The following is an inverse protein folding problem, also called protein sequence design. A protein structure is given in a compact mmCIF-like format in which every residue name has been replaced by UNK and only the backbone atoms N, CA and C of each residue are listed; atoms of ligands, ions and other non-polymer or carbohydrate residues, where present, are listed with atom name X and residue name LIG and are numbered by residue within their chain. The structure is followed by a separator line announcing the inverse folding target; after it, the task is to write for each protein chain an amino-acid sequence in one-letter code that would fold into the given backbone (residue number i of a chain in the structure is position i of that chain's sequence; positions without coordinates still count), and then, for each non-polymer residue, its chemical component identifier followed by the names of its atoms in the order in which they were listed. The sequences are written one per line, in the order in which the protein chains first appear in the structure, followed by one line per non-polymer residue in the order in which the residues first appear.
data_IF_440147512093
#
_entry.id   IF_440147512093
#
_cell.length_a   1.000
_cell.length_b   1.000
_cell.length_c   1.000
_cell.angle_alpha   90.00
_cell.angle_beta   90.00
_cell.angle_gamma   90.00
#
_symmetry.space_group_name_H-M   'P 1'
#
loop_
_entity.id
_entity.type
_entity.pdbx_description
1 polymer ?
#
# COMPACT_ATOMS: atom_id res chain seq x y z
N UNK A 1 3.73 -17.70 -34.39
CA UNK A 1 3.20 -16.99 -34.36
C UNK A 1 2.32 -17.19 -32.62
N UNK A 2 2.60 -16.07 -32.36
CA UNK A 2 1.75 -16.48 -30.82
C UNK A 2 0.28 -15.68 -31.97
N UNK A 3 -0.81 -16.45 -31.23
CA UNK A 3 -1.78 -15.85 -31.71
C UNK A 3 -2.00 -15.04 -31.44
N UNK A 4 -2.39 -13.54 -31.61
CA UNK A 4 -3.24 -12.41 -31.55
C UNK A 4 -3.91 -12.60 -30.15
N UNK A 5 -4.94 -13.42 -29.72
CA UNK A 5 -6.04 -13.97 -28.59
C UNK A 5 -5.16 -14.03 -27.40
N UNK A 6 -3.73 -15.23 -27.68
CA UNK A 6 -3.05 -14.92 -26.68
C UNK A 6 -2.31 -14.06 -25.93
N UNK A 7 -1.76 -13.17 -26.90
CA UNK A 7 -1.37 -11.40 -26.14
C UNK A 7 -2.28 -10.86 -25.39
N UNK A 8 -4.01 -11.22 -25.97
CA UNK A 8 -5.09 -10.37 -25.52
C UNK A 8 -5.21 -11.33 -23.66
N UNK A 9 -5.24 -12.84 -23.93
CA UNK A 9 -5.39 -13.01 -22.83
C UNK A 9 -4.01 -13.17 -21.59
N UNK A 10 -2.97 -12.64 -22.24
CA UNK A 10 -1.92 -12.22 -21.26
C UNK A 10 -2.05 -11.28 -20.67
N UNK A 11 -3.05 -10.05 -21.58
CA UNK A 11 -3.09 -8.86 -20.76
C UNK A 11 -3.81 -8.53 -19.81
N UNK A 12 -5.03 -9.54 -20.66
CA UNK A 12 -6.20 -9.78 -19.53
C UNK A 12 -5.64 -10.32 -17.94
N UNK A 13 -4.83 -11.44 -17.87
CA UNK A 13 -4.18 -11.90 -17.01
C UNK A 13 -3.41 -10.98 -16.21
N UNK A 14 -2.70 -10.15 -16.56
CA UNK A 14 -1.66 -9.80 -16.31
C UNK A 14 -2.52 -7.75 -15.54
N UNK A 15 -3.81 -7.53 -16.34
CA UNK A 15 -4.94 -6.70 -15.42
C UNK A 15 -4.96 -7.58 -14.07
N UNK A 16 -5.71 -8.73 -14.50
CA UNK A 16 -6.19 -9.24 -13.07
C UNK A 16 -5.39 -9.52 -11.71
N UNK A 17 -3.85 -9.87 -12.07
CA UNK A 17 -3.04 -10.02 -11.65
C UNK A 17 -2.81 -8.88 -10.68
N UNK A 18 -2.80 -7.64 -11.56
CA UNK A 18 -2.68 -6.19 -10.93
C UNK A 18 -3.61 -6.18 -10.00
N UNK A 19 -5.00 -6.46 -10.02
CA UNK A 19 -5.61 -5.86 -9.59
C UNK A 19 -6.07 -6.71 -8.34
N UNK A 20 -5.63 -7.79 -8.72
CA UNK A 20 -5.10 -9.08 -7.18
C UNK A 20 -4.47 -8.58 -5.88
N UNK A 21 -3.10 -8.08 -6.41
CA UNK A 21 -2.22 -7.36 -5.83
C UNK A 21 -2.34 -6.18 -5.27
N UNK A 22 -3.14 -5.29 -5.41
CA UNK A 22 -3.49 -3.82 -5.41
C UNK A 22 -4.65 -3.65 -4.34
N UNK A 23 -5.57 -4.76 -3.95
CA UNK A 23 -6.20 -4.55 -2.35
C UNK A 23 -5.79 -4.21 -1.36
N UNK A 24 -5.95 -2.85 -0.81
CA UNK A 24 -5.45 -2.23 0.20
C UNK A 24 -5.39 -2.88 1.27
N UNK A 25 -4.56 -3.24 2.41
CA UNK A 25 -4.44 -4.20 3.25
C UNK A 25 -4.98 -2.91 4.60
N UNK A 26 -5.89 -3.40 5.57
CA UNK A 26 -6.10 -2.88 6.33
C UNK A 26 -5.05 -2.43 7.67
N UNK A 27 -4.69 -1.63 8.06
CA UNK A 27 -3.65 -1.43 9.17
C UNK A 27 -3.87 -1.60 10.39
N UNK A 28 -5.15 -2.28 11.29
CA UNK A 28 -5.79 -3.33 12.13
C UNK A 28 -7.01 -3.91 11.50
N UNK A 29 -7.44 -4.85 11.75
CA UNK A 29 -8.70 -5.35 12.66
C UNK A 29 -9.00 -6.13 13.53
N UNK A 30 -10.59 -6.26 13.80
CA UNK A 30 -10.58 -7.50 14.73
C UNK A 30 -11.91 -7.64 14.39
N UNK A 31 -12.20 -8.91 14.80
CA UNK A 31 -13.53 -10.04 14.93
C UNK A 31 -13.36 -10.28 16.12
N UNK A 32 -14.55 -9.83 16.80
CA UNK A 32 -15.43 -9.87 18.06
C UNK A 32 -16.18 -11.17 18.01
N UNK A 33 -15.12 -12.95 19.11
CA UNK A 33 -15.44 -13.63 18.83
C UNK A 33 -16.28 -14.12 20.06
N UNK A 34 -16.89 -13.14 20.75
CA UNK A 34 -17.10 -13.57 22.32
C UNK A 34 -18.82 -12.64 22.08
N UNK A 35 -19.15 -12.02 20.99
CA UNK A 35 -20.31 -11.29 21.22
C UNK A 35 -21.12 -12.35 20.40
N UNK A 36 -21.14 -13.18 19.89
CA UNK A 36 -22.38 -14.07 19.27
C UNK A 36 -21.77 -14.32 17.58
N UNK A 37 -22.05 -15.66 17.35
CA UNK A 37 -22.20 -15.59 15.80
C UNK A 37 -23.41 -15.56 15.23
N UNK A 38 -23.21 -14.85 13.44
CA UNK A 38 -24.20 -15.28 13.05
C UNK A 38 -24.49 -16.57 12.25
N UNK A 39 -25.76 -17.51 11.66
CA UNK A 39 -25.39 -17.94 10.56
C UNK A 39 -25.08 -17.58 9.34
N UNK A 40 -24.92 -18.45 8.30
CA UNK A 40 -24.61 -17.63 6.69
C UNK A 40 -25.97 -17.82 6.37
N UNK A 41 -26.17 -16.87 5.56
CA UNK A 41 -27.48 -16.97 4.86
C UNK A 41 -28.91 -16.89 5.74
N UNK A 42 -28.38 -16.11 7.03
CA UNK A 42 -29.05 -15.56 8.01
C UNK A 42 -29.74 -14.08 7.55
N UNK A 43 -31.52 -13.83 8.40
CA UNK A 43 -31.64 -12.19 8.06
C UNK A 43 -30.71 -11.35 8.61
N UNK A 44 -29.66 -11.72 9.88
CA UNK A 44 -28.64 -10.77 9.99
C UNK A 44 -27.59 -10.64 8.97
N UNK A 45 -27.27 -11.38 8.68
CA UNK A 45 -26.31 -11.34 6.94
C UNK A 45 -26.64 -10.53 5.93
N UNK A 46 -28.30 -11.07 5.50
CA UNK A 46 -28.74 -9.79 5.12
C UNK A 46 -28.65 -8.49 5.13
N UNK A 47 -29.27 -8.00 6.67
CA UNK A 47 -29.28 -7.22 7.18
C UNK A 47 -27.59 -6.29 7.31
N UNK A 48 -26.86 -6.87 7.42
CA UNK A 48 -25.80 -6.46 7.70
C UNK A 48 -25.03 -6.24 6.26
N UNK A 49 -25.18 -7.00 5.03
CA UNK A 49 -25.07 -6.36 3.79
C UNK A 49 -25.57 -5.09 3.42
N UNK A 50 -27.23 -4.93 3.75
CA UNK A 50 -28.01 -4.20 3.50
C UNK A 50 -27.21 -2.74 4.29
N UNK A 51 -27.16 -2.64 5.58
CA UNK A 51 -26.32 -1.95 6.24
C UNK A 51 -24.72 -1.09 5.43
N UNK A 52 -23.97 -2.27 5.61
CA UNK A 52 -22.62 -1.91 4.73
C UNK A 52 -23.15 -1.18 3.71
N UNK A 53 -23.89 -1.19 2.48
CA UNK A 53 -24.08 -0.93 0.96
C UNK A 53 -24.45 0.69 1.40
N UNK A 54 -25.54 1.17 2.41
CA UNK A 54 -26.00 2.18 2.87
C UNK A 54 -25.15 2.88 3.10
N UNK A 55 -24.24 2.82 3.79
CA UNK A 55 -23.12 3.72 4.43
C UNK A 55 -22.63 4.17 3.12
N UNK A 56 -21.64 3.23 2.19
CA UNK A 56 -21.12 4.01 1.13
C UNK A 56 -21.71 4.05 -0.02
N UNK A 57 -22.99 3.76 -0.10
CA UNK A 57 -23.73 5.11 -1.14
C UNK A 57 -24.71 6.21 -1.16
N UNK A 58 -24.34 6.14 0.32
CA UNK A 58 -25.19 7.59 0.91
C UNK A 58 -24.19 8.76 0.54
N UNK A 59 -25.06 9.42 -0.47
CA UNK A 59 -23.92 10.84 -1.06
C UNK A 59 -24.18 12.05 -0.36
N UNK A 60 -25.31 11.87 0.70
CA UNK A 60 -26.05 13.42 1.19
C UNK A 60 -24.90 14.07 2.11
N UNK A 61 -24.01 12.83 2.92
CA UNK A 61 -23.12 12.84 3.59
C UNK A 61 -21.95 13.19 2.87
N UNK A 62 -21.16 14.56 3.42
CA UNK A 62 -20.27 15.23 2.82
C UNK A 62 -19.15 15.31 3.86
N UNK A 63 -18.91 15.10 4.97
CA UNK A 63 -18.62 15.28 6.50
C UNK A 63 -17.55 14.04 7.28
N UNK A 64 -17.80 13.10 6.63
CA UNK A 64 -17.29 11.60 6.57
C UNK A 64 -17.38 11.24 7.98
N UNK A 65 -18.65 11.10 8.53
CA UNK A 65 -19.00 10.28 9.34
C UNK A 65 -20.53 9.86 9.33
N UNK A 66 -20.48 8.99 9.25
CA UNK A 66 -21.73 7.59 8.88
C UNK A 66 -21.95 6.97 9.81
N UNK A 67 -23.27 6.72 10.56
CA UNK A 67 -24.09 5.46 11.09
C UNK A 67 -25.41 5.56 10.73
N UNK A 68 -25.77 4.10 10.68
CA UNK A 68 -27.18 3.82 10.42
C UNK A 68 -27.48 2.72 11.34
N UNK A 69 -28.65 2.20 11.45
CA UNK A 69 -29.16 0.37 11.49
C UNK A 69 -29.91 0.29 10.69
N UNK A 70 -30.04 -1.17 10.57
CA UNK A 70 -30.62 -1.78 9.48
C UNK A 70 -30.91 -2.87 9.98
N UNK A 71 -32.85 -3.74 9.96
CA UNK A 71 -32.94 -4.96 10.88
C UNK A 71 -34.05 -4.33 12.10
N UNK A 72 -34.55 -5.77 12.64
CA UNK A 72 -35.26 -5.55 13.90
C UNK A 72 -34.99 -6.88 15.14
N UNK A 73 -35.41 -6.39 16.16
CA UNK A 73 -35.17 -7.69 16.60
C UNK A 73 -33.65 -7.87 16.95
N UNK A 74 -33.93 -9.90 16.92
CA UNK A 74 -32.35 -10.19 17.23
C UNK A 74 -31.35 -9.88 15.68
N UNK A 75 -31.90 -10.00 14.88
CA UNK A 75 -31.88 -9.67 13.59
C UNK A 75 -31.10 -8.05 13.20
N UNK A 76 -31.27 -7.08 14.12
CA UNK A 76 -30.71 -6.03 14.02
C UNK A 76 -29.22 -5.65 14.20
N UNK A 77 -28.70 -4.64 12.85
CA UNK A 77 -26.96 -4.55 13.03
C UNK A 77 -26.85 -2.70 13.25
N UNK A 78 -26.00 -2.76 13.68
CA UNK A 78 -25.52 -1.32 13.82
C UNK A 78 -24.18 -1.00 13.40
N UNK A 79 -24.17 0.17 12.30
CA UNK A 79 -23.16 0.41 11.91
C UNK A 79 -22.53 1.67 12.19
N UNK A 80 -21.04 1.82 12.03
CA UNK A 80 -20.19 3.31 12.16
C UNK A 80 -19.51 3.00 11.32
N UNK A 81 -19.14 4.23 10.21
CA UNK A 81 -18.08 4.28 8.96
C UNK A 81 -17.90 5.72 9.51
N UNK A 82 -16.34 6.09 9.52
CA UNK A 82 -15.68 7.52 9.89
C UNK A 82 -14.55 7.92 9.22
N UNK A 83 -14.55 8.59 8.28
CA UNK A 83 -13.41 8.73 7.44
C UNK A 83 -12.65 9.86 8.17
N UNK A 84 -11.23 9.88 7.49
CA UNK A 84 -10.06 10.91 8.48
C UNK A 84 -10.90 12.35 8.28
N UNK A 85 -10.75 13.78 8.46
CA UNK A 85 -11.23 14.85 8.48
C UNK A 85 -10.78 15.20 7.29
N UNK A 86 -9.89 15.47 7.20
CA UNK A 86 -8.96 16.00 5.14
C UNK A 86 -9.79 15.32 4.52
N UNK A 87 -10.43 13.79 4.17
CA UNK A 87 -10.14 13.52 2.96
C UNK A 87 -11.58 13.19 2.20
N UNK A 88 -11.80 13.44 1.16
CA UNK A 88 -12.80 13.85 0.14
C UNK A 88 -13.67 13.11 0.02
N UNK A 89 -15.02 13.43 -0.08
CA UNK A 89 -16.45 12.73 0.02
C UNK A 89 -16.77 11.37 -1.25
N UNK A 90 -16.08 11.58 -2.07
CA UNK A 90 -15.68 10.30 -2.99
C UNK A 90 -14.57 9.15 -2.35
N UNK A 91 -13.43 10.06 -2.08
CA UNK A 91 -12.44 8.75 -1.49
C UNK A 91 -12.79 8.42 0.10
N UNK A 92 -13.37 8.77 0.77
CA UNK A 92 -13.88 8.01 1.66
C UNK A 92 -14.88 7.01 1.34
N UNK A 93 -16.21 7.26 0.79
CA UNK A 93 -17.46 6.57 0.17
C UNK A 93 -15.86 5.19 -0.61
N UNK A 94 -15.43 5.64 -1.15
CA UNK A 94 -14.54 4.09 -1.58
C UNK A 94 -14.14 3.46 -0.47
N UNK A 95 -13.24 4.19 0.47
CA UNK A 95 -12.75 3.64 1.61
C UNK A 95 -13.49 2.91 2.29
N UNK A 96 -15.01 3.02 2.71
CA UNK A 96 -16.41 2.60 3.15
C UNK A 96 -16.33 1.08 2.12
N UNK A 97 -16.47 1.21 1.01
CA UNK A 97 -17.19 0.20 0.35
C UNK A 97 -16.07 -0.88 0.20
N UNK A 98 -14.39 -0.76 0.43
CA UNK A 98 -13.53 -1.60 0.09
C UNK A 98 -13.64 -2.15 1.59
N UNK A 99 -13.72 -0.96 3.10
CA UNK A 99 -13.86 -1.73 4.29
C UNK A 99 -14.44 -2.26 4.09
N UNK A 100 -16.01 -2.32 4.13
CA UNK A 100 -17.32 -3.29 3.88
C UNK A 100 -16.83 -4.91 3.32
N UNK A 101 -16.44 -4.61 2.26
CA UNK A 101 -16.41 -5.73 1.25
C UNK A 101 -15.11 -6.95 2.18
N UNK A 102 -13.60 -6.47 2.59
CA UNK A 102 -12.39 -7.06 2.99
C UNK A 102 -12.81 -7.81 4.66
N UNK A 103 -13.66 -6.32 5.37
CA UNK A 103 -14.28 -6.39 6.82
C UNK A 103 -15.06 -8.16 6.94
N UNK A 104 -15.90 -8.06 6.11
CA UNK A 104 -16.84 -9.14 6.03
C UNK A 104 -16.13 -10.58 5.55
N UNK A 105 -15.34 -10.21 4.67
CA UNK A 105 -14.23 -11.65 4.32
C UNK A 105 -13.42 -12.02 5.49
N UNK A 106 -12.91 -11.08 6.22
CA UNK A 106 -12.32 -11.35 7.48
C UNK A 106 -12.61 -11.88 8.63
N UNK A 107 -14.20 -11.38 8.77
CA UNK A 107 -14.92 -12.00 9.58
C UNK A 107 -16.33 -12.29 9.80
N UNK A 108 -15.79 -13.52 8.52
CA UNK A 108 -17.27 -14.39 8.32
C UNK A 108 -18.51 -14.49 9.05
N UNK A 109 -18.53 -14.75 9.93
CA UNK A 109 -19.65 -14.74 11.14
C UNK A 109 -19.87 -14.29 12.33
N UNK A 110 -18.65 -13.39 12.44
CA UNK A 110 -19.20 -12.28 13.90
C UNK A 110 -19.98 -11.35 13.63
N UNK A 111 -20.76 -11.50 14.54
CA UNK A 111 -21.86 -10.16 14.97
C UNK A 111 -21.17 -9.10 15.21
N UNK A 112 -20.26 -8.51 15.58
CA UNK A 112 -18.88 -7.56 15.98
C UNK A 112 -17.85 -7.51 15.37
N UNK A 113 -17.54 -6.58 14.30
CA UNK A 113 -16.08 -6.61 13.74
C UNK A 113 -15.98 -4.75 13.59
N UNK A 114 -14.58 -4.46 13.67
CA UNK A 114 -13.80 -3.32 12.99
C UNK A 114 -12.47 -3.58 12.39
N UNK A 115 -12.68 -2.31 11.35
CA UNK A 115 -11.37 -2.67 10.77
C UNK A 115 -11.11 -0.65 10.54
N UNK A 116 -9.52 -0.59 10.31
CA UNK A 116 -8.95 0.22 10.13
C UNK A 116 -8.05 0.35 8.81
N UNK A 117 -8.15 1.26 8.09
CA UNK A 117 -7.58 2.11 7.03
C UNK A 117 -6.72 3.15 7.52
N UNK A 118 -5.93 3.38 6.90
CA UNK A 118 -5.41 5.01 7.04
C UNK A 118 -6.56 6.74 6.61
N UNK A 119 -7.30 6.12 5.95
CA UNK A 119 -8.00 7.14 5.45
C UNK A 119 -10.09 7.11 5.59
N UNK A 120 -10.23 5.62 6.43
CA UNK A 120 -11.11 5.67 7.30
C UNK A 120 -11.34 4.20 7.99
N UNK A 121 -12.40 4.38 9.08
CA UNK A 121 -12.23 3.08 10.16
C UNK A 121 -14.44 2.80 10.02
N UNK A 122 -14.35 1.41 9.94
CA UNK A 122 -15.47 0.63 9.72
C UNK A 122 -15.78 -0.10 10.75
N UNK A 123 -16.84 -0.01 11.57
CA UNK A 123 -17.27 -0.94 12.55
C UNK A 123 -18.79 -1.52 12.42
N UNK A 124 -19.44 -2.39 12.76
CA UNK A 124 -20.62 -3.15 13.21
C UNK A 124 -20.81 -4.09 14.36
N UNK A 125 -21.99 -3.93 14.97
CA UNK A 125 -22.15 -4.76 16.41
C UNK A 125 -23.46 -5.29 15.96
N UNK A 126 -24.05 -6.03 16.75
CA UNK A 126 -25.77 -6.59 17.33
C UNK A 126 -26.08 -5.59 18.51
N UNK A 127 -25.57 -5.02 18.81
CA UNK A 127 -25.77 -3.72 19.74
C UNK A 127 -25.98 -2.60 19.33
N UNK A 128 -26.59 -1.35 20.51
CA UNK A 128 -26.18 -0.04 19.78
C UNK A 128 -25.28 0.56 19.89
N UNK A 129 -24.24 1.29 19.13
CA UNK A 129 -22.88 1.51 19.52
C UNK A 129 -22.54 3.04 19.17
N UNK A 130 -23.71 3.33 19.19
CA UNK A 130 -23.76 5.39 19.22
C UNK A 130 -24.21 6.02 20.64
N UNK A 131 -23.43 7.26 21.01
CA UNK A 131 -23.01 7.95 21.69
C UNK A 131 -22.61 7.34 22.94
N UNK A 132 -21.50 6.13 22.63
CA UNK A 132 -21.05 5.29 24.04
C UNK A 132 -19.43 5.33 23.56
N UNK A 133 -18.76 5.99 24.34
CA UNK A 133 -17.63 6.07 23.99
C UNK A 133 -16.73 4.68 24.64
N UNK A 134 -16.34 3.89 23.32
CA UNK A 134 -15.59 2.18 23.44
C UNK A 134 -14.36 2.88 23.33
N UNK A 135 -13.15 2.35 24.23
CA UNK A 135 -11.90 2.71 23.93
C UNK A 135 -11.31 1.27 24.27
N UNK A 136 -12.37 0.53 23.83
CA UNK A 136 -11.61 -1.51 23.71
C UNK A 136 -12.12 -1.85 22.14
N UNK A 137 -11.10 -2.14 20.94
CA UNK A 137 -9.70 -3.06 21.80
C UNK A 137 -8.67 -1.74 21.01
N UNK A 138 -7.25 -1.43 21.47
CA UNK A 138 -6.55 -0.71 21.85
C UNK A 138 -5.40 -1.07 20.67
N UNK A 139 -5.13 -0.85 19.20
CA UNK A 139 -4.00 -0.85 18.83
C UNK A 139 -3.38 0.16 18.49
N UNK A 140 -1.67 0.12 19.09
CA UNK A 140 -0.94 0.73 18.83
C UNK A 140 0.13 0.95 17.78
N UNK A 141 0.52 1.69 17.05
CA UNK A 141 1.31 0.91 15.58
C UNK A 141 2.53 2.29 15.86
N UNK A 142 4.15 1.79 15.44
CA UNK A 142 5.23 2.96 15.86
C UNK A 142 5.65 2.27 15.33
N UNK A 143 7.01 3.15 14.39
CA UNK A 143 8.25 2.95 14.06
C UNK A 143 8.99 3.08 14.94
N UNK A 144 10.08 2.15 14.66
CA UNK A 144 11.25 1.62 15.56
C UNK A 144 12.23 2.62 15.78
N UNK A 145 12.02 3.83 14.40
CA UNK A 145 13.23 5.14 14.44
C UNK A 145 12.68 6.03 15.58
N UNK A 146 13.96 6.52 16.28
CA UNK A 146 13.94 7.19 17.12
C UNK A 146 14.94 8.51 16.87
N UNK A 147 14.62 9.56 17.54
CA UNK A 147 15.04 10.46 17.37
C UNK A 147 16.35 10.11 18.90
N UNK A 148 17.41 11.46 18.58
CA UNK A 148 18.81 11.02 19.76
C UNK A 148 18.26 11.12 20.61
N UNK A 149 18.67 10.30 21.58
CA UNK A 149 19.11 10.42 22.96
C UNK A 149 18.95 11.93 23.89
N UNK A 150 19.63 12.73 23.07
CA UNK A 150 19.82 13.74 24.26
C UNK A 150 18.55 14.69 23.38
N UNK A 151 17.70 14.37 22.82
CA UNK A 151 16.89 15.64 22.25
C UNK A 151 15.10 14.67 22.27
N UNK A 152 15.39 13.38 22.56
CA UNK A 152 14.27 13.08 22.95
C UNK A 152 13.30 13.50 24.20
N UNK A 153 14.00 14.20 25.25
CA UNK A 153 13.42 14.83 26.43
C UNK A 153 12.20 16.08 25.87
N UNK A 154 13.19 16.75 24.98
CA UNK A 154 12.43 17.84 24.37
C UNK A 154 11.67 17.50 23.18
N UNK A 155 11.86 16.77 22.57
CA UNK A 155 10.93 16.08 21.02
C UNK A 155 9.60 15.71 22.08
N UNK A 156 9.15 14.75 23.14
CA UNK A 156 8.40 14.46 24.18
C UNK A 156 7.49 15.34 24.24
N UNK A 157 8.26 16.53 24.50
CA UNK A 157 7.64 17.91 25.39
C UNK A 157 6.99 18.44 24.41
N UNK A 158 7.48 18.56 23.33
CA UNK A 158 6.78 19.09 21.90
C UNK A 158 5.42 18.40 21.27
N UNK A 159 5.88 17.37 21.23
CA UNK A 159 4.69 16.22 20.14
C UNK A 159 3.52 16.23 21.74
N UNK A 160 3.88 16.18 23.11
CA UNK A 160 2.63 16.29 24.62
C UNK A 160 1.97 17.38 24.26
N UNK A 161 2.26 18.33 24.01
CA UNK A 161 1.63 20.26 24.06
C UNK A 161 1.04 20.35 22.36
N UNK A 162 1.53 19.65 21.61
CA UNK A 162 0.91 19.69 20.59
C UNK A 162 -0.39 18.97 20.34
N UNK A 163 -0.12 17.61 20.70
CA UNK A 163 -1.07 16.57 21.11
C UNK A 163 -2.04 17.45 21.86
N UNK A 164 -2.18 17.90 23.49
CA UNK A 164 -2.67 18.49 23.91
C UNK A 164 -3.62 19.43 23.61
N UNK A 165 -3.35 20.35 22.92
CA UNK A 165 -3.74 21.14 22.02
C UNK A 165 -4.72 20.64 20.84
N UNK A 166 -4.73 19.75 20.03
CA UNK A 166 -5.06 19.12 19.06
C UNK A 166 -6.30 18.37 19.83
N UNK A 167 -6.16 17.91 20.98
CA UNK A 167 -7.11 17.30 21.77
C UNK A 167 -8.43 17.97 21.84
N UNK A 168 -8.06 19.02 22.04
CA UNK A 168 -8.86 20.14 23.17
C UNK A 168 -9.82 20.69 21.75
N UNK A 169 -9.28 21.01 20.70
CA UNK A 169 -10.01 21.34 19.55
C UNK A 169 -10.75 20.45 18.68
N UNK A 170 -10.48 18.96 18.86
CA UNK A 170 -10.79 18.23 18.26
C UNK A 170 -12.47 17.56 18.94
N UNK A 171 -12.18 17.69 20.39
CA UNK A 171 -13.23 17.40 21.06
C UNK A 171 -14.33 18.77 21.29
N UNK A 172 -13.89 20.04 20.78
CA UNK A 172 -14.48 20.94 20.59
C UNK A 172 -15.57 21.05 19.38
N UNK A 173 -15.24 19.88 18.72
CA UNK A 173 -16.27 19.90 17.42
C UNK A 173 -17.48 19.56 17.21
N UNK A 174 -18.53 19.98 16.36
CA UNK A 174 -19.90 19.21 16.48
C UNK A 174 -20.09 17.66 16.20
N UNK A 175 -21.87 17.75 15.89
CA UNK A 175 -22.14 16.73 15.78
C UNK A 175 -21.50 16.02 14.33
N UNK A 176 -21.37 16.70 13.26
CA UNK A 176 -20.87 16.69 11.89
C UNK A 176 -19.17 16.17 12.03
N UNK A 177 -18.22 16.71 12.64
CA UNK A 177 -16.88 16.79 12.63
C UNK A 177 -16.30 17.21 14.05
N UNK A 178 -15.33 15.77 14.29
CA UNK A 178 -14.52 16.13 16.20
C UNK A 178 -12.92 15.60 15.12
N UNK A 179 -12.35 16.77 14.65
CA UNK A 179 -11.00 16.30 14.02
C UNK A 179 -10.54 17.72 14.25
N UNK A 180 -9.45 17.33 14.22
CA UNK A 180 -7.81 18.53 14.13
C UNK A 180 -6.66 18.25 13.91
N UNK A 181 -5.86 19.05 13.17
CA UNK A 181 -4.97 18.81 12.57
C UNK A 181 -3.70 19.92 12.78
N UNK A 182 -2.39 19.18 13.03
CA UNK A 182 -1.17 20.36 12.85
C UNK A 182 -0.01 20.11 13.10
N UNK A 183 0.43 20.87 12.64
CA UNK A 183 2.14 20.63 13.11
C UNK A 183 2.76 21.46 13.81
N UNK A 184 4.00 21.10 14.33
CA UNK A 184 5.18 21.93 15.11
C UNK A 184 6.14 21.34 15.19
N UNK A 185 7.48 22.70 15.54
CA UNK A 185 8.33 22.39 15.72
C UNK A 185 9.14 21.08 16.43
N UNK A 186 9.90 20.84 15.96
CA UNK A 186 10.90 19.72 16.99
C UNK A 186 12.01 19.73 16.50
N UNK A 187 12.80 19.11 17.67
CA UNK A 187 14.71 19.24 17.69
C UNK A 187 15.04 18.58 16.26
N UNK A 188 16.36 18.43 16.27
CA UNK A 188 17.07 18.04 14.71
C UNK A 188 16.23 18.60 13.66
N UNK A 189 15.82 20.02 13.43
CA UNK A 189 15.15 20.62 12.75
C UNK A 189 13.99 19.42 11.82
N UNK A 190 13.24 18.48 12.80
CA UNK A 190 11.99 17.88 12.46
C UNK A 190 10.87 18.72 12.27
N UNK A 191 10.12 18.58 11.96
CA UNK A 191 8.68 19.25 12.12
C UNK A 191 7.38 17.88 12.67
N UNK A 192 7.15 17.98 13.81
CA UNK A 192 5.70 16.85 14.15
C UNK A 192 4.68 17.49 13.16
N UNK A 193 3.57 16.65 12.65
CA UNK A 193 2.43 16.35 12.03
C UNK A 193 1.75 16.00 12.92
N UNK A 194 0.71 15.86 13.62
CA UNK A 194 -0.14 14.80 14.20
C UNK A 194 -1.70 15.68 13.35
N UNK A 195 -2.40 14.71 13.81
CA UNK A 195 -4.03 14.76 14.39
C UNK A 195 -4.90 13.96 15.31
N UNK A 196 -6.03 14.47 15.61
CA UNK A 196 -6.73 13.73 16.53
C UNK A 196 -8.00 13.54 16.17
N UNK A 197 -8.98 12.80 16.09
CA UNK A 197 -10.15 11.97 15.76
C UNK A 197 -10.93 11.30 16.48
N UNK A 198 -12.24 12.19 17.04
CA UNK A 198 -12.89 11.59 17.56
C UNK A 198 -14.15 10.71 16.55
N UNK A 199 -15.26 10.03 16.61
CA UNK A 199 -16.62 9.98 16.14
C UNK A 199 -17.35 10.90 16.63
N UNK A 200 -17.89 11.92 15.77
CA UNK A 200 -18.60 12.72 16.47
C UNK A 200 -20.36 12.46 17.11
N UNK A 201 -20.50 11.72 17.43
CA UNK A 201 -21.61 11.11 18.02
C UNK A 201 -21.36 11.35 19.65
N UNK A 202 -20.23 11.32 19.89
CA UNK A 202 -19.87 11.33 21.12
C UNK A 202 -19.76 12.66 22.28
N UNK A 203 -19.79 12.97 23.65
CA UNK A 203 -20.28 14.38 23.93
C UNK A 203 -18.94 14.82 23.18
N UNK A 204 -18.44 16.05 23.78
CA UNK A 204 -16.96 17.13 23.70
C UNK A 204 -16.26 15.99 24.86
N UNK A 205 -17.08 15.61 26.26
CA UNK A 205 -15.83 14.96 26.91
C UNK A 205 -15.68 13.83 26.62
N UNK A 206 -16.42 13.11 26.16
CA UNK A 206 -16.16 11.71 26.00
C UNK A 206 -15.05 11.41 25.25
N UNK A 207 -15.35 12.14 23.88
CA UNK A 207 -14.31 12.69 22.86
C UNK A 207 -12.90 13.29 23.61
N UNK A 208 -12.74 13.83 24.64
CA UNK A 208 -11.54 14.18 25.47
C UNK A 208 -10.88 12.89 25.87
N UNK A 209 -11.82 12.21 26.82
CA UNK A 209 -11.14 11.39 27.32
C UNK A 209 -11.22 9.70 26.59
N UNK A 210 -11.51 10.12 25.58
CA UNK A 210 -11.22 8.91 24.85
C UNK A 210 -9.81 9.22 24.18
N UNK A 211 -9.69 10.34 23.34
CA UNK A 211 -8.11 11.11 22.87
C UNK A 211 -6.98 10.91 23.92
N UNK A 212 -7.30 11.18 24.76
CA UNK A 212 -6.53 11.08 26.44
C UNK A 212 -6.12 9.96 26.58
N UNK A 213 -6.89 8.84 26.60
CA UNK A 213 -6.64 7.34 26.38
C UNK A 213 -5.62 7.12 25.27
N UNK A 214 -5.89 7.47 24.23
CA UNK A 214 -5.08 7.39 22.89
C UNK A 214 -3.54 8.10 23.42
N UNK A 215 -3.47 8.77 23.52
CA UNK A 215 -2.70 10.02 24.03
C UNK A 215 -1.59 8.76 24.68
N UNK A 216 -1.99 8.62 26.10
CA UNK A 216 -1.93 7.69 26.91
C UNK A 216 -0.68 6.31 26.66
N UNK A 217 -1.27 5.71 25.28
CA UNK A 217 -1.02 4.69 24.92
C UNK A 217 0.17 4.71 23.94
N UNK A 218 0.79 6.40 23.75
CA UNK A 218 2.30 6.27 22.45
C UNK A 218 3.33 5.64 23.18
N UNK A 219 4.14 5.04 22.66
CA UNK A 219 5.29 4.13 23.71
C UNK A 219 6.05 5.61 23.96
N UNK A 220 6.33 6.00 25.23
CA UNK A 220 6.77 6.59 25.61
C UNK A 220 8.49 6.74 25.74
N UNK A 221 8.55 8.12 25.77
CA UNK A 221 10.41 8.43 26.76
C UNK A 221 11.71 7.62 25.47
N UNK A 222 11.68 6.79 24.36
CA UNK A 222 12.71 6.34 23.77
C UNK A 222 12.66 7.15 22.62
N UNK A 223 11.96 8.71 22.07
CA UNK A 223 12.07 9.43 21.28
C UNK A 223 11.66 8.94 20.06
N UNK A 224 10.54 7.84 20.08
CA UNK A 224 9.71 7.71 18.80
C UNK A 224 9.45 8.46 17.84
N UNK A 225 9.81 8.45 16.58
CA UNK A 225 9.57 9.40 15.32
C UNK A 225 8.20 9.92 14.86
N UNK A 226 7.17 8.07 14.76
CA UNK A 226 5.89 7.87 14.08
C UNK A 226 4.91 7.16 15.19
N UNK A 227 3.59 7.71 15.94
CA UNK A 227 2.79 6.66 16.60
C UNK A 227 1.62 6.63 15.61
N UNK A 228 0.35 5.62 15.74
CA UNK A 228 -1.00 5.91 15.72
C UNK A 228 -1.52 5.26 16.58
N UNK A 229 -2.50 5.49 17.67
CA UNK A 229 -3.37 4.49 18.65
C UNK A 229 -4.94 4.84 17.92
N UNK A 230 -5.44 3.65 17.54
CA UNK A 230 -6.62 3.51 17.02
C UNK A 230 -7.54 2.58 18.30
N UNK A 231 -8.51 2.92 18.50
CA UNK A 231 -9.40 2.87 19.42
C UNK A 231 -10.87 2.86 18.37
N UNK A 232 -12.11 2.49 18.85
CA UNK A 232 -12.94 2.55 18.06
C UNK A 232 -13.85 3.43 17.79
N UNK A 233 -13.92 4.52 19.12
CA UNK A 233 -14.43 5.70 19.29
C UNK A 233 -13.51 7.03 18.99
N UNK A 234 -12.33 6.85 18.66
CA UNK A 234 -11.10 7.70 18.55
C UNK A 234 -10.08 7.15 17.60
N UNK A 235 -8.94 8.51 17.21
CA UNK A 235 -7.75 7.99 16.62
C UNK A 235 -6.78 8.60 17.08
N UNK A 236 -5.57 8.59 17.14
CA UNK A 236 -4.32 9.91 16.89
C UNK A 236 -3.12 9.45 16.22
N UNK A 237 -2.74 10.37 15.29
CA UNK A 237 -1.65 9.65 14.67
C UNK A 237 -0.58 11.06 14.65
N UNK A 238 0.45 10.68 14.83
CA UNK A 238 1.97 11.67 14.91
C UNK A 238 2.86 11.11 13.65
N UNK A 239 3.38 12.23 12.99
CA UNK A 239 4.94 11.55 12.62
C UNK A 239 5.49 12.67 12.48
N UNK A 240 6.79 12.84 11.96
CA UNK A 240 7.96 13.34 11.39
C UNK A 240 7.38 13.48 9.71
N UNK A 241 7.24 13.13 9.32
CA UNK A 241 6.04 13.16 7.79
C UNK A 241 4.91 13.92 7.48
N UNK A 242 4.85 14.82 6.80
CA UNK A 242 3.54 15.34 6.65
C UNK A 242 2.48 13.88 5.97
N UNK A 243 1.53 13.78 6.55
CA UNK A 243 0.72 12.66 5.40
C UNK A 243 -0.70 13.21 5.66
N UNK A 244 -1.16 14.39 5.72
CA UNK A 244 -2.70 15.06 5.52
C UNK A 244 -2.43 16.19 4.70
N UNK A 245 -3.36 16.34 3.85
CA UNK A 245 -3.00 17.93 2.99
C UNK A 245 -2.82 18.85 4.19
N UNK A 246 -2.13 19.89 4.12
CA UNK A 246 -2.34 21.25 4.92
C UNK A 246 -3.40 22.27 4.34
N UNK A 247 -3.83 21.93 3.50
CA UNK A 247 -5.06 23.27 3.40
C UNK A 247 -6.04 23.57 4.14
N UNK A 248 -5.21 24.41 5.28
CA UNK A 248 -6.43 25.09 5.97
C UNK A 248 -5.05 26.05 6.65
N UNK A 249 -4.22 26.02 6.99
CA UNK A 249 -3.27 27.13 8.08
C UNK A 249 -2.28 28.13 7.40
N UNK A 250 -2.57 29.43 7.56
CA UNK A 250 -2.09 30.79 7.04
C UNK A 250 -0.66 30.37 7.15
N UNK A 251 0.12 30.85 6.72
CA UNK A 251 1.85 30.45 6.44
C UNK A 251 1.73 31.44 8.14
N UNK A 252 2.73 30.80 8.96
CA UNK A 252 3.08 31.50 10.05
C UNK A 252 3.45 33.41 10.18
N UNK A 253 3.24 34.56 10.46
CA UNK A 253 3.42 35.91 10.04
C UNK A 253 4.96 35.74 9.94
N UNK A 254 5.44 36.20 9.19
CA UNK A 254 6.56 36.75 8.83
C UNK A 254 7.99 37.35 10.36
N UNK A 255 8.97 36.50 10.40
CA UNK A 255 9.66 37.06 11.93
C UNK A 255 9.60 38.85 11.49
N UNK A 256 9.80 39.92 11.92
CA UNK A 256 9.98 41.51 11.80
C UNK A 256 11.21 41.53 11.06
N UNK A 257 10.82 42.87 10.76
CA UNK A 257 12.24 42.59 9.49
C UNK A 257 13.23 43.25 9.96
N UNK A 258 14.61 42.23 9.93
CA UNK A 258 15.84 43.10 10.44
C UNK A 258 16.31 44.22 9.12
N UNK A 259 16.50 45.21 9.20
CA UNK A 259 16.74 45.94 8.05
C UNK A 259 17.86 45.78 7.33
N UNK A 260 18.70 45.31 6.51
CA UNK A 260 19.39 45.60 5.57
C UNK A 260 19.13 44.92 4.42
N UNK A 261 19.20 46.57 3.47
CA UNK A 261 19.23 46.16 1.80
C UNK A 261 20.74 45.54 1.31
N UNK A 262 19.91 44.47 0.54
CA UNK A 262 20.98 44.36 -0.98
C UNK A 262 19.78 43.54 -1.87
N UNK A 263 19.69 44.44 -2.83
CA UNK A 263 19.47 43.99 -3.74
C UNK A 263 20.33 43.01 -5.38
N UNK A 264 19.34 42.06 -5.37
CA UNK A 264 19.47 41.62 -6.86
C UNK A 264 18.45 40.41 -7.35
N UNK A 265 18.57 39.91 -8.57
CA UNK A 265 17.45 39.73 -9.33
C UNK A 265 16.08 38.64 -9.35
N UNK A 266 14.89 38.85 -10.03
CA UNK A 266 14.03 37.86 -9.69
C UNK A 266 14.39 36.38 -10.72
N UNK A 267 14.36 34.86 -9.85
CA UNK A 267 14.60 33.82 -10.30
C UNK A 267 13.14 33.44 -10.23
N UNK A 268 12.77 32.52 -11.75
CA UNK A 268 11.95 32.07 -12.26
C UNK A 268 11.14 31.32 -11.33
N UNK A 269 9.52 31.14 -11.53
CA UNK A 269 8.93 29.90 -10.57
C UNK A 269 9.14 28.96 -11.01
N UNK A 270 9.78 27.64 -9.51
CA UNK A 270 9.69 26.46 -10.41
C UNK A 270 8.26 26.09 -9.93
N UNK A 271 7.76 25.72 -11.35
CA UNK A 271 6.54 24.63 -12.03
C UNK A 271 6.77 23.49 -10.75
N UNK A 272 6.05 23.41 -10.59
CA UNK A 272 5.47 21.70 -9.75
C UNK A 272 5.81 20.88 -10.85
N UNK A 273 6.89 20.15 -9.99
CA UNK A 273 7.31 18.93 -10.20
C UNK A 273 6.35 17.75 -10.74
N UNK A 274 5.26 17.70 -10.22
CA UNK A 274 4.30 16.48 -10.59
C UNK A 274 3.79 16.22 -11.82
N UNK A 275 3.71 17.44 -13.06
CA UNK A 275 3.66 16.68 -14.42
C UNK A 275 5.05 16.52 -15.06
N UNK A 276 5.65 16.16 -14.57
CA UNK A 276 7.13 16.18 -15.28
C UNK A 276 7.54 14.72 -14.94
N UNK A 277 6.96 14.19 -13.64
CA UNK A 277 7.07 12.91 -13.17
C UNK A 277 6.27 11.88 -13.41
N UNK A 278 4.77 12.71 -13.88
CA UNK A 278 3.45 11.87 -14.45
C UNK A 278 4.28 11.24 -16.13
N UNK A 279 4.68 12.77 -16.55
CA UNK A 279 5.45 12.75 -18.61
C UNK A 279 6.22 11.55 -18.25
N UNK A 280 7.17 11.19 -17.30
CA UNK A 280 8.48 10.65 -16.98
C UNK A 280 8.31 9.25 -17.13
N UNK A 281 6.93 8.90 -16.66
CA UNK A 281 6.01 7.86 -15.80
C UNK A 281 5.28 7.05 -17.10
N UNK A 282 4.42 7.62 -18.18
CA UNK A 282 3.83 7.52 -19.04
C UNK A 282 5.04 7.30 -20.22
N UNK A 283 6.40 7.99 -20.22
CA UNK A 283 6.85 7.75 -21.22
C UNK A 283 7.43 6.38 -20.76
N UNK A 284 8.15 6.71 -20.26
CA UNK A 284 8.88 5.75 -19.32
C UNK A 284 8.41 3.89 -20.00
N UNK A 285 6.74 3.97 -19.92
CA UNK A 285 5.78 2.88 -19.74
C UNK A 285 5.63 3.10 -21.18
N UNK A 286 5.41 3.50 -21.56
CA UNK A 286 5.43 3.43 -23.48
C UNK A 286 6.28 2.76 -24.29
N UNK A 287 7.84 3.50 -23.63
CA UNK A 287 8.41 2.90 -24.34
C UNK A 287 8.98 1.46 -23.73
N UNK A 288 9.13 0.88 -22.96
CA UNK A 288 8.97 -0.15 -22.61
C UNK A 288 7.66 -1.15 -23.37
N UNK A 289 6.39 -0.64 -23.50
CA UNK A 289 5.71 -1.99 -24.21
C UNK A 289 5.88 -1.70 -25.57
N UNK A 290 6.43 -0.20 -26.42
CA UNK A 290 6.97 -0.63 -27.40
C UNK A 290 8.64 -1.49 -27.87
N UNK A 291 9.17 -0.96 -26.70
CA UNK A 291 10.35 -2.51 -26.96
C UNK A 291 10.01 -3.91 -26.79
N UNK A 292 8.88 -4.09 -25.64
CA UNK A 292 8.68 -5.25 -25.92
C UNK A 292 7.79 -6.15 -26.85
N UNK A 293 6.79 -5.06 -27.34
CA UNK A 293 6.76 -5.28 -28.91
C UNK A 293 7.24 -5.52 -30.00
N UNK A 294 8.58 -4.40 -29.55
CA UNK A 294 9.81 -5.01 -30.98
C UNK A 294 10.39 -6.06 -31.02
N UNK A 295 10.65 -6.55 -29.67
CA UNK A 295 11.31 -7.84 -29.43
C UNK A 295 10.34 -9.12 -29.62
N UNK A 296 8.80 -9.15 -29.14
CA UNK A 296 7.83 -9.74 -29.83
C UNK A 296 8.04 -10.04 -31.27
N UNK A 297 8.07 -8.94 -32.13
CA UNK A 297 7.97 -8.68 -33.37
C UNK A 297 9.49 -9.04 -34.32
N UNK A 298 10.47 -9.62 -33.62
CA UNK A 298 11.73 -9.61 -34.17
C UNK A 298 11.89 -11.04 -33.55
N UNK A 299 11.42 -11.54 -33.00
CA UNK A 299 10.82 -12.60 -32.40
C UNK A 299 10.23 -13.86 -33.64
N UNK A 300 8.80 -12.77 -33.80
CA UNK A 300 8.32 -13.91 -34.89
C UNK A 300 8.61 -13.64 -36.23
N UNK A 301 9.29 -12.84 -36.53
CA UNK A 301 9.65 -12.66 -37.86
C UNK A 301 11.01 -13.56 -38.05
N UNK A 302 12.06 -14.17 -37.04
CA UNK A 302 12.63 -14.84 -37.03
C UNK A 302 12.55 -16.46 -37.33
N UNK A 303 11.36 -16.68 -36.53
CA UNK A 303 10.42 -17.68 -36.17
C UNK A 303 9.88 -17.92 -37.88
N UNK A 304 9.34 -16.65 -38.58
CA UNK A 304 8.86 -17.35 -39.21
C UNK A 304 9.47 -17.42 -40.96
N UNK A 305 10.40 -17.67 -40.92
CA UNK A 305 11.66 -17.38 -42.11
C UNK A 305 11.17 -19.19 -42.57
N UNK A 306 10.73 -19.51 -43.47
CA UNK A 306 10.60 -21.09 -43.70
C UNK A 306 11.92 -21.69 -44.11
N UNK A 307 12.42 -22.97 -43.19
CA UNK A 307 13.16 -23.94 -43.06
C UNK A 307 12.62 -24.63 -45.17
N UNK A 308 13.13 -23.79 -45.82
CA UNK A 308 12.85 -24.86 -47.05
C UNK A 308 13.67 -26.12 -47.70
N UNK A 309 12.80 -26.73 -47.44
CA UNK A 309 13.58 -28.76 -47.57
C UNK A 309 14.05 -28.55 -49.25
N UNK A 310 15.21 -28.74 -48.92
CA UNK A 310 15.18 -29.34 -50.55
C UNK A 310 15.78 -30.87 -50.60
N UNK A 311 15.16 -31.80 -50.68
CA UNK A 311 15.68 -33.32 -51.17
C UNK A 311 16.78 -33.66 -52.07
N UNK A 312 17.46 -34.34 -52.21
CA UNK A 312 18.29 -35.05 -53.18
C UNK A 312 18.43 -34.69 -54.94
N UNK A 313 19.80 -34.20 -55.05
CA UNK A 313 20.71 -35.57 -56.37
C UNK A 313 22.34 -35.05 -55.85
N UNK A 314 22.72 -36.65 -56.20
CA UNK A 314 23.85 -37.40 -56.16
C UNK A 314 24.48 -36.77 -57.42
N UNK A 315 25.94 -36.02 -57.34
CA UNK A 315 27.28 -36.46 -58.36
C UNK A 315 28.05 -35.51 -57.41
N UNK A 316 29.76 -36.16 -56.95
CA UNK A 316 30.65 -36.22 -56.91
C UNK A 316 31.59 -34.89 -57.43
N UNK A 317 32.23 -34.68 -57.56
CA UNK A 317 33.49 -33.93 -58.73
C UNK A 317 34.60 -33.08 -57.13
N UNK A 318 35.43 -33.34 -57.20
CA UNK A 318 36.67 -33.13 -57.05
C UNK A 318 36.98 -31.48 -56.68
N UNK A 319 37.88 -31.74 -55.84
CA UNK A 319 39.21 -31.02 -55.46
C UNK A 319 39.49 -29.15 -56.07
N UNK A 320 39.50 -28.03 -55.18
CA UNK A 320 40.72 -27.60 -54.92
C UNK A 320 40.48 -26.13 -54.52
N UNK A 321 41.86 -25.79 -53.29
CA UNK A 321 42.14 -24.68 -52.37
C UNK A 321 41.71 -22.90 -52.25
N UNK A 322 41.91 -23.17 -51.02
CA UNK A 322 42.61 -22.53 -50.08
C UNK A 322 41.97 -20.52 -49.64
N UNK A 323 41.50 -20.15 -48.63
CA UNK A 323 41.76 -19.25 -48.21
C UNK A 323 40.82 -18.10 -48.20
N UNK A 324 39.88 -17.31 -47.49
CA UNK A 324 39.91 -17.14 -45.81
C UNK A 324 38.71 -16.18 -45.56
N UNK A 325 37.82 -17.01 -44.91
CA UNK A 325 36.99 -15.89 -44.15
C UNK A 325 36.34 -16.02 -43.12
N UNK A 326 36.44 -15.31 -42.02
CA UNK A 326 36.17 -15.63 -40.56
C UNK A 326 34.74 -15.68 -40.26
N UNK A 327 34.54 -16.63 -40.11
CA UNK A 327 33.03 -17.04 -39.74
C UNK A 327 33.20 -17.15 -38.21
N UNK A 328 32.18 -17.09 -37.60
CA UNK A 328 31.74 -16.42 -35.80
C UNK A 328 31.79 -18.06 -35.97
N UNK A 329 32.86 -17.83 -34.40
CA UNK A 329 32.53 -18.68 -33.30
C UNK A 329 31.40 -19.18 -32.94
N UNK A 330 31.23 -20.85 -33.78
CA UNK A 330 30.06 -21.62 -33.25
C UNK A 330 30.23 -22.14 -31.82
N UNK A 331 28.85 -21.55 -31.49
CA UNK A 331 28.84 -21.90 -29.92
C UNK A 331 28.46 -23.41 -29.52
N UNK A 332 29.78 -23.71 -29.43
CA UNK A 332 30.13 -25.29 -28.80
C UNK A 332 29.43 -25.65 -27.52
N UNK A 333 28.04 -26.07 -27.72
CA UNK A 333 26.98 -26.72 -26.82
C UNK A 333 26.93 -27.97 -27.20
N UNK A 334 27.75 -29.14 -26.34
CA UNK A 334 27.61 -30.36 -26.43
C UNK A 334 26.45 -30.88 -25.84
N UNK A 335 25.81 -31.80 -25.93
CA UNK A 335 24.46 -32.68 -25.66
C UNK A 335 25.25 -33.35 -24.42
N UNK A 336 24.20 -33.20 -23.11
CA UNK A 336 24.82 -33.77 -22.31
C UNK A 336 24.79 -35.36 -22.52
N UNK A 337 24.20 -36.06 -23.14
CA UNK A 337 24.16 -37.27 -23.50
C UNK A 337 26.15 -37.43 -24.25
N UNK A 338 26.52 -36.90 -24.74
CA UNK A 338 27.34 -37.09 -25.70
C UNK A 338 28.77 -36.76 -24.71
N UNK A 339 28.62 -35.77 -23.95
CA UNK A 339 29.30 -35.83 -22.67
C UNK A 339 29.51 -37.40 -21.76
N UNK A 340 27.89 -37.86 -21.48
CA UNK A 340 28.04 -38.90 -20.23
C UNK A 340 28.73 -40.24 -21.15
N UNK A 341 28.29 -40.37 -22.62
CA UNK A 341 29.01 -41.20 -23.20
C UNK A 341 30.47 -41.31 -23.37
N UNK A 342 31.08 -39.69 -23.49
CA UNK A 342 32.15 -39.80 -23.85
C UNK A 342 33.31 -40.04 -22.21
N UNK A 343 32.68 -39.62 -21.10
CA UNK A 343 33.35 -39.97 -19.91
C UNK A 343 32.56 -41.33 -19.08
N UNK A 344 32.58 -42.23 -20.05
CA UNK A 344 32.00 -43.67 -19.91
C UNK A 344 31.25 -43.58 -18.13
N UNK A 345 29.79 -42.73 -18.64
CA UNK A 345 28.97 -41.95 -17.26
C UNK A 345 29.42 -41.74 -15.96
N UNK A 346 30.40 -40.90 -16.08
CA UNK A 346 31.27 -40.29 -15.48
C UNK A 346 32.12 -41.36 -14.07
N UNK A 347 32.78 -42.10 -14.92
CA UNK A 347 33.61 -43.44 -14.22
C UNK A 347 34.76 -42.80 -13.53
N UNK A 348 34.93 -43.40 -11.71
CA UNK A 348 35.79 -42.53 -11.23
C UNK A 348 37.25 -42.78 -11.75
N UNK A 349 37.95 -44.26 -13.14
CA UNK A 349 38.49 -44.19 -13.67
C UNK A 349 39.12 -43.34 -14.66
N UNK A 350 37.97 -42.57 -15.14
CA UNK A 350 38.50 -41.36 -15.84
C UNK A 350 38.27 -39.58 -15.05
N UNK A 351 38.12 -40.24 -13.85
CA UNK A 351 38.65 -38.90 -13.07
C UNK A 351 39.49 -38.48 -12.98
N UNK A 352 39.54 -37.02 -13.06
CA UNK A 352 41.19 -36.07 -13.09
C UNK A 352 41.54 -35.01 -11.77
N UNK A 353 40.20 -35.25 -11.14
CA UNK A 353 40.56 -34.89 -9.95
C UNK A 353 38.95 -34.08 -9.57
N UNK A 354 39.15 -33.57 -8.04
CA UNK A 354 38.04 -33.13 -7.16
C UNK A 354 38.15 -31.69 -7.07
N UNK A 355 37.34 -30.79 -6.91
CA UNK A 355 38.04 -29.64 -6.04
C UNK A 355 36.34 -28.63 -5.53
N UNK A 356 36.76 -27.65 -4.90
CA UNK A 356 35.25 -26.78 -5.04
C UNK A 356 34.21 -26.04 -5.62
N UNK A 357 34.65 -26.31 -7.02
CA UNK A 357 33.74 -26.76 -8.05
C UNK A 357 33.02 -27.94 -9.20
N UNK A 358 33.46 -28.48 -8.17
CA UNK A 358 33.16 -30.23 -8.97
C UNK A 358 34.08 -31.38 -9.02
N UNK A 359 33.65 -32.06 -9.91
CA UNK A 359 34.52 -33.44 -10.08
C UNK A 359 35.56 -32.87 -11.96
N UNK A 360 36.37 -33.27 -12.16
CA UNK A 360 36.82 -33.04 -13.56
C UNK A 360 36.64 -34.23 -14.52
N UNK A 361 36.29 -34.89 -15.55
CA UNK A 361 36.82 -35.80 -16.05
C UNK A 361 37.73 -35.88 -17.26
N UNK A 362 38.31 -36.72 -17.64
CA UNK A 362 38.79 -36.95 -19.10
C UNK A 362 37.85 -37.15 -19.78
N UNK A 363 37.86 -37.42 -21.38
CA UNK A 363 37.10 -38.09 -22.15
C UNK A 363 37.97 -39.28 -22.38
N UNK A 364 37.33 -40.15 -22.98
CA UNK A 364 37.95 -41.63 -23.36
C UNK A 364 37.24 -41.45 -24.89
N UNK A 365 37.87 -41.44 -25.74
CA UNK A 365 37.69 -41.56 -27.86
C UNK A 365 38.20 -42.79 -28.13
#
# INVERSE_FOLDING_TARGET
MVSSRLLFLLSAILMLIVHAIGQPKFLSYICNYNNGNFTSNSNYEENLNQLLSSLYSNTTIDYGFYNSSYGQNSDQVYGIGLCRGDVKPDVCRSCLKNSSGLLTQLCPTQKEAIGWYDLCMLRYSNSSIYDIMNSNPQITIWNTGTVSANYAAQFYDNLTNLLANLRTEAAAGDSLRKYAAGSGSAPEFLTLYALLQCTPDLSQQDCNNCLLIAIKNIPCCNGTRSARVLVPSCNMRFDVLSFFDSATTPPPPPPPPSTNTTTSPPSKGNQSNTSRTIIIVVVASVAFVVLIASICICVYLRVSSPREKAAETLTCSSCEDVDDEIQSVESLQFDFTAIRVATDDFSEANKLGQGGFGAVYKVTV
#
